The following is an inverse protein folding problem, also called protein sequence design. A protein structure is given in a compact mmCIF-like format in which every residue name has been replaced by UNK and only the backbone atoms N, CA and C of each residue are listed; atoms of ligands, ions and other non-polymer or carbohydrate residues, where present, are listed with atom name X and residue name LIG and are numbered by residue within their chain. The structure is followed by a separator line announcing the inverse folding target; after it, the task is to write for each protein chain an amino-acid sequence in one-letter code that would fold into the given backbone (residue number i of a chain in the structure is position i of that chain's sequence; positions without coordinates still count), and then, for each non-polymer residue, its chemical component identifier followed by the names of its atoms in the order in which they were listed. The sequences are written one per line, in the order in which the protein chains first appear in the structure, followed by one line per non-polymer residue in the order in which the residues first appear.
data_IF_081704865934
#
_entry.id   IF_081704865934
#
_cell.length_a   1.000
_cell.length_b   1.000
_cell.length_c   1.000
_cell.angle_alpha   90.00
_cell.angle_beta   90.00
_cell.angle_gamma   90.00
#
_symmetry.space_group_name_H-M   'P 1'
#
loop_
_entity.id
_entity.type
_entity.pdbx_description
1 polymer ?
#
# COMPACT_ATOMS: atom_id res chain seq x y z
N UNK A 1 3.22 27.89 2.24
CA UNK A 1 4.02 28.12 1.15
C UNK A 1 5.03 26.53 1.54
N UNK A 2 5.58 26.06 2.58
CA UNK A 2 6.30 25.13 3.35
C UNK A 2 5.74 23.98 2.58
N UNK A 3 4.17 23.89 3.05
CA UNK A 3 3.64 22.72 3.35
C UNK A 3 3.61 22.14 1.82
N UNK A 4 3.72 22.60 1.23
CA UNK A 4 3.43 22.26 -0.76
C UNK A 4 4.49 21.91 -0.93
N UNK A 5 5.75 21.97 -0.51
CA UNK A 5 6.74 21.18 -0.44
C UNK A 5 6.86 19.60 -0.01
N UNK A 6 6.66 19.32 1.09
CA UNK A 6 6.21 18.00 1.20
C UNK A 6 5.06 16.89 1.22
N UNK A 7 3.71 18.29 0.23
CA UNK A 7 2.75 17.47 -0.45
C UNK A 7 3.68 17.39 -1.73
N UNK A 8 4.27 17.85 -2.58
CA UNK A 8 4.96 17.19 -3.41
C UNK A 8 5.41 16.24 -3.60
N UNK A 9 6.50 15.89 -2.21
CA UNK A 9 7.68 15.12 -2.07
C UNK A 9 6.53 13.55 -2.12
N UNK A 10 5.71 13.67 -1.21
CA UNK A 10 4.76 12.61 -1.09
C UNK A 10 4.55 12.03 -2.16
N UNK A 11 3.63 13.11 -3.23
CA UNK A 11 3.19 12.89 -4.70
C UNK A 11 4.25 11.93 -5.05
N UNK A 12 5.32 12.81 -5.58
CA UNK A 12 6.76 12.10 -6.31
C UNK A 12 7.10 10.51 -5.81
N UNK A 13 6.72 10.41 -4.70
CA UNK A 13 7.46 9.39 -4.08
C UNK A 13 6.43 8.03 -4.46
N UNK A 14 4.97 8.61 -4.19
CA UNK A 14 3.53 7.53 -4.51
C UNK A 14 4.07 6.71 -6.10
N UNK A 15 4.11 8.01 -6.64
CA UNK A 15 4.52 8.05 -8.35
C UNK A 15 5.62 6.96 -8.35
N UNK A 16 6.50 7.29 -7.83
CA UNK A 16 7.94 6.52 -8.43
C UNK A 16 7.94 5.06 -7.48
N UNK A 17 7.06 4.88 -6.53
CA UNK A 17 6.85 3.78 -5.89
C UNK A 17 5.88 2.89 -6.62
N UNK A 18 4.84 3.29 -6.61
CA UNK A 18 4.01 2.49 -7.61
C UNK A 18 4.29 2.10 -8.65
N UNK A 19 5.16 3.02 -9.73
CA UNK A 19 5.78 2.76 -10.96
C UNK A 19 6.85 1.55 -10.88
N UNK A 20 7.28 1.59 -9.87
CA UNK A 20 8.74 0.54 -9.58
C UNK A 20 8.21 -0.57 -9.15
N UNK A 21 6.64 -0.53 -8.01
CA UNK A 21 6.44 -1.87 -7.81
C UNK A 21 5.33 -2.61 -8.96
N UNK A 22 4.92 -2.15 -9.71
CA UNK A 22 3.90 -2.67 -10.66
C UNK A 22 3.65 -2.36 -11.86
N UNK A 23 4.27 -3.54 -12.57
CA UNK A 23 4.54 -3.47 -14.12
C UNK A 23 3.43 -2.87 -14.87
N UNK A 24 2.37 -1.82 -14.34
CA UNK A 24 1.09 -1.69 -15.12
C UNK A 24 0.04 -1.27 -14.53
N UNK A 25 -0.46 -0.23 -14.53
CA UNK A 25 -1.83 0.27 -13.49
C UNK A 25 -2.90 -0.03 -14.05
N UNK A 26 -3.45 -0.95 -13.11
CA UNK A 26 -5.03 -0.96 -13.84
C UNK A 26 -5.73 -0.46 -13.06
N UNK A 27 -6.36 0.44 -13.65
CA UNK A 27 -7.83 1.62 -12.59
C UNK A 27 -8.54 0.57 -11.58
N UNK A 28 -8.83 -0.95 -11.85
CA UNK A 28 -9.98 -1.61 -10.84
C UNK A 28 -9.12 -1.51 -9.49
N UNK A 29 -7.68 -1.74 -9.38
CA UNK A 29 -7.16 -1.88 -8.23
C UNK A 29 -6.26 -0.04 -7.40
N UNK A 30 -6.52 0.56 -8.37
CA UNK A 30 -5.78 2.47 -8.01
C UNK A 30 -5.96 2.38 -6.53
N UNK A 31 -7.14 2.57 -5.61
CA UNK A 31 -7.35 2.40 -4.28
C UNK A 31 -6.08 1.87 -3.31
N UNK A 32 -6.27 0.74 -3.50
CA UNK A 32 -5.59 -0.79 -2.92
C UNK A 32 -4.09 -0.09 -3.22
N UNK A 33 -3.72 0.15 -4.51
CA UNK A 33 -2.54 0.25 -4.44
C UNK A 33 -1.79 2.03 -3.77
N UNK A 34 -2.62 2.55 -3.62
CA UNK A 34 -2.59 3.64 -2.50
C UNK A 34 -2.93 3.46 -0.82
N UNK A 35 -3.82 3.02 -1.10
CA UNK A 35 -3.38 1.88 0.73
C UNK A 35 -2.57 1.16 1.21
N UNK A 36 -1.95 0.13 0.56
CA UNK A 36 -0.78 -0.50 0.43
C UNK A 36 0.50 0.80 0.51
N UNK A 37 0.42 1.64 -0.62
CA UNK A 37 1.69 3.00 -0.53
C UNK A 37 1.72 3.65 1.08
N UNK A 38 0.34 3.76 1.41
CA UNK A 38 -0.05 4.57 2.83
C UNK A 38 0.69 3.94 3.87
N UNK A 39 0.19 2.76 4.08
CA UNK A 39 0.25 1.10 5.11
C UNK A 39 2.22 1.46 5.18
N UNK A 40 2.84 1.24 3.65
CA UNK A 40 4.32 1.03 4.48
C UNK A 40 5.01 2.36 3.94
N UNK A 41 4.42 3.58 3.71
CA UNK A 41 4.83 5.07 4.19
C UNK A 41 4.76 5.11 5.94
N UNK A 42 3.82 5.31 6.40
CA UNK A 42 2.82 5.25 7.89
C UNK A 42 4.09 4.14 8.78
N UNK A 43 4.50 2.75 8.05
CA UNK A 43 5.35 1.84 8.48
C UNK A 43 7.13 1.93 8.42
N UNK A 44 7.36 2.84 7.60
CA UNK A 44 8.51 2.77 7.00
C UNK A 44 9.89 2.62 8.16
N UNK A 45 9.50 3.51 9.33
CA UNK A 45 10.46 3.02 10.24
C UNK A 45 10.43 1.79 11.04
N UNK A 46 9.39 0.66 10.73
CA UNK A 46 9.10 0.05 11.49
C UNK A 46 9.88 -1.47 10.62
N UNK A 47 11.20 -1.34 10.00
CA UNK A 47 12.09 -2.22 9.38
C UNK A 47 11.99 -3.57 9.39
N UNK A 48 11.95 -3.76 10.97
CA UNK A 48 12.13 -5.09 11.61
C UNK A 48 10.65 -6.05 12.31
N UNK A 49 9.69 -5.49 11.98
CA UNK A 49 8.65 -5.71 12.25
C UNK A 49 7.59 -6.78 11.09
N UNK A 50 7.81 -6.54 9.87
CA UNK A 50 7.25 -6.37 8.44
C UNK A 50 6.80 -8.28 8.80
N UNK A 51 7.97 -8.94 9.10
CA UNK A 51 7.61 -10.46 9.09
C UNK A 51 6.82 -11.05 10.58
N UNK A 52 6.69 -10.63 11.45
CA UNK A 52 5.90 -10.57 12.98
C UNK A 52 4.64 -9.95 11.97
N UNK A 53 4.07 -8.87 11.69
CA UNK A 53 3.04 -8.84 11.44
C UNK A 53 2.32 -9.10 10.23
N UNK A 54 3.18 -9.03 9.27
CA UNK A 54 2.45 -10.13 7.81
C UNK A 54 2.06 -11.67 9.31
N UNK A 55 2.93 -12.15 9.60
CA UNK A 55 2.51 -13.66 10.51
C UNK A 55 0.56 -13.61 11.39
N UNK A 56 1.09 -12.08 12.08
CA UNK A 56 -0.47 -11.89 12.88
C UNK A 56 -1.39 -11.67 12.14
N UNK A 57 -0.87 -10.83 11.22
CA UNK A 57 -1.99 -10.32 9.91
C UNK A 57 -3.05 -12.16 9.22
N UNK A 58 -1.91 -12.69 9.30
CA UNK A 58 -2.21 -14.53 8.50
C UNK A 58 -2.88 -15.19 9.66
N UNK A 59 -2.67 -14.79 10.60
CA UNK A 59 -3.47 -15.91 11.45
C UNK A 59 -5.08 -14.89 12.32
N UNK A 60 -4.78 -13.82 11.93
CA UNK A 60 -6.09 -13.14 12.31
C UNK A 60 -6.92 -12.84 11.17
N UNK A 61 -6.66 -13.02 10.23
CA UNK A 61 -7.76 -13.10 9.25
C UNK A 61 -8.20 -14.10 9.02
N UNK A 62 -9.57 -14.05 9.05
CA UNK A 62 -10.66 -15.34 7.85
C UNK A 62 -10.28 -15.61 6.82
N UNK A 63 -10.88 -16.79 5.98
CA UNK A 63 -10.31 -17.05 4.86
C UNK A 63 -10.89 -16.27 3.76
N UNK A 64 -10.10 -15.62 3.09
CA UNK A 64 -10.32 -14.98 1.90
C UNK A 64 -10.74 -15.99 0.92
N UNK A 65 -12.00 -15.84 0.40
CA UNK A 65 -11.87 -16.25 -1.26
C UNK A 65 -11.32 -15.33 -2.35
N UNK A 66 -10.40 -15.91 -3.54
CA UNK A 66 -10.25 -15.54 -4.25
C UNK A 66 -11.26 -14.42 -5.09
N UNK A 67 -12.42 -14.63 -4.81
CA UNK A 67 -13.61 -13.67 -5.90
C UNK A 67 -13.26 -12.69 -4.73
N UNK A 68 -13.13 -12.36 -3.58
CA UNK A 68 -13.43 -11.28 -2.44
C UNK A 68 -11.99 -10.44 -2.36
N UNK A 69 -10.83 -11.47 -2.87
CA UNK A 69 -9.96 -10.61 -3.35
C UNK A 69 -9.67 -10.10 -4.29
N UNK A 70 -9.99 -10.07 -5.10
CA UNK A 70 -10.00 -9.62 -6.30
C UNK A 70 -11.37 -8.76 -6.54
N UNK A 71 -11.63 -8.66 -5.40
CA UNK A 71 -13.28 -7.71 -5.54
C UNK A 71 -12.67 -6.27 -5.45
N UNK A 72 -13.16 -4.99 -6.13
CA UNK A 72 -12.89 -3.82 -5.81
C UNK A 72 -12.68 -3.70 -4.86
N UNK A 73 -12.38 -2.90 -3.74
CA UNK A 73 -12.35 -2.32 -2.35
C UNK A 73 -13.66 -1.38 -2.64
N UNK A 74 -14.63 -1.26 -1.50
CA UNK A 74 -15.72 -0.37 -1.79
C UNK A 74 -15.24 0.78 -1.60
#
# INVERSE_FOLDING_TARGET
PDHLKWLHTIISNAKAYIAGTYHGLGPRHLQSYLDEYSFRFNRRKFKGQLFNRLLNACVLTDTITYNELVAVSP
#
